data_IF_033890908204
#
_entry.id   IF_033890908204
#
_cell.length_a   1.000
_cell.length_b   1.000
_cell.length_c   1.000
_cell.angle_alpha   90.00
_cell.angle_beta   90.00
_cell.angle_gamma   90.00
#
_symmetry.space_group_name_H-M   'P 1'
#
loop_
_entity.id
_entity.type
_entity.pdbx_description
1 polymer ?
#
# COMPACT_ATOMS: atom_id res chain seq x y z
N UNK A 1 3.58 2.88 19.30
CA UNK A 1 3.37 4.11 19.15
C UNK A 1 2.22 4.43 17.55
N UNK A 2 2.55 3.95 16.80
CA UNK A 2 1.55 3.89 15.51
C UNK A 2 0.08 4.06 15.88
N UNK A 3 -0.28 2.92 16.23
CA UNK A 3 -1.60 2.65 16.56
C UNK A 3 -2.41 3.70 18.00
N UNK A 4 -1.23 3.97 18.24
CA UNK A 4 -2.37 4.81 19.34
C UNK A 4 -2.02 6.75 18.16
N UNK A 5 -0.91 6.98 18.22
CA UNK A 5 -1.19 8.25 17.26
C UNK A 5 -2.07 8.31 16.00
N UNK A 6 -2.48 7.58 15.21
CA UNK A 6 -3.52 7.36 14.55
C UNK A 6 -4.88 7.11 15.21
N UNK A 7 -5.18 6.53 16.69
CA UNK A 7 -6.15 6.92 17.09
C UNK A 7 -6.65 8.55 17.53
N UNK A 8 -5.89 8.81 18.22
CA UNK A 8 -5.87 10.40 18.85
C UNK A 8 -5.85 10.98 17.96
N UNK A 9 -4.82 11.01 16.21
CA UNK A 9 -5.46 11.43 15.44
C UNK A 9 -6.98 11.48 14.62
N UNK A 10 -7.90 10.87 15.25
CA UNK A 10 -9.16 10.30 15.13
C UNK A 10 -9.25 9.67 13.62
N UNK A 11 -8.29 8.92 12.95
CA UNK A 11 -8.24 8.68 11.92
C UNK A 11 -9.55 7.30 12.01
N UNK A 12 -10.38 7.21 11.39
CA UNK A 12 -11.43 5.69 11.29
C UNK A 12 -11.17 4.64 10.29
N UNK A 13 -9.63 4.41 10.37
CA UNK A 13 -9.50 2.74 10.20
C UNK A 13 -9.11 2.17 10.49
N UNK A 14 -9.00 0.64 9.54
CA UNK A 14 -8.97 -0.61 10.63
C UNK A 14 -7.23 -0.79 10.84
N UNK A 15 -6.15 -0.59 11.61
CA UNK A 15 -5.25 -0.45 11.95
C UNK A 15 -4.59 -2.08 12.15
N UNK A 16 -3.81 -2.73 11.23
CA UNK A 16 -2.95 -4.03 11.03
C UNK A 16 -1.50 -3.86 11.52
N UNK A 17 -1.30 -3.64 12.76
CA UNK A 17 0.27 -4.30 13.03
C UNK A 17 1.25 -4.73 12.51
N UNK A 18 1.97 -5.21 11.77
CA UNK A 18 3.25 -6.00 11.06
C UNK A 18 4.47 -6.08 11.60
N UNK A 19 4.73 -7.09 12.23
CA UNK A 19 6.45 -7.24 12.30
C UNK A 19 7.06 -7.57 10.95
N UNK A 20 8.34 -6.45 10.49
CA UNK A 20 9.24 -6.67 9.28
C UNK A 20 10.37 -7.57 10.31
N UNK A 21 10.24 -8.96 9.55
CA UNK A 21 11.07 -9.64 9.97
C UNK A 21 12.18 -10.25 9.00
N UNK A 22 12.62 -9.90 7.81
CA UNK A 22 13.19 -9.39 6.49
C UNK A 22 13.79 -8.50 6.77
N UNK A 23 14.78 -8.41 5.98
CA UNK A 23 15.44 -6.67 5.19
C UNK A 23 14.15 -6.30 4.11
N UNK A 24 14.28 -5.35 3.94
CA UNK A 24 13.52 -4.43 2.67
C UNK A 24 13.90 -4.89 1.46
N UNK A 25 14.86 -5.39 0.67
CA UNK A 25 14.77 -6.24 -0.07
C UNK A 25 14.44 -7.37 -0.55
N UNK A 26 14.99 -8.42 0.74
CA UNK A 26 14.56 -9.80 0.33
C UNK A 26 13.11 -9.36 0.86
N UNK A 27 12.07 -8.96 1.42
CA UNK A 27 10.54 -8.50 1.10
C UNK A 27 10.08 -8.17 -0.10
N UNK A 28 11.15 -7.43 -0.86
CA UNK A 28 10.51 -7.18 -2.25
C UNK A 28 10.58 -7.76 -3.38
N UNK A 29 11.55 -8.92 -2.96
CA UNK A 29 11.53 -9.87 -3.74
C UNK A 29 10.46 -10.71 -4.30
N UNK A 30 8.95 -11.03 -3.72
CA UNK A 30 8.29 -12.06 -4.17
C UNK A 30 7.29 -10.70 -5.06
N UNK A 31 7.41 -9.11 -4.69
CA UNK A 31 6.85 -8.37 -5.68
C UNK A 31 7.41 -8.12 -7.08
N UNK A 32 8.95 -8.33 -7.13
CA UNK A 32 9.77 -7.53 -8.06
C UNK A 32 8.78 -8.86 -9.11
N UNK A 33 9.02 -9.63 -8.67
CA UNK A 33 8.37 -11.41 -9.79
C UNK A 33 6.86 -10.90 -10.35
N UNK A 34 6.24 -10.18 -9.52
CA UNK A 34 5.15 -9.79 -10.16
C UNK A 34 5.12 -8.60 -10.99
N UNK A 35 6.29 -7.53 -10.85
CA UNK A 35 6.17 -7.00 -12.07
C UNK A 35 6.77 -7.39 -12.99
N UNK A 36 7.95 -8.45 -12.79
CA UNK A 36 7.89 -9.12 -14.42
C UNK A 36 7.02 -9.72 -15.11
N UNK A 37 6.10 -10.66 -14.52
CA UNK A 37 5.02 -10.70 -15.09
C UNK A 37 4.03 -9.91 -15.73
N UNK A 38 4.23 -8.52 -15.15
CA UNK A 38 2.90 -7.55 -16.11
C UNK A 38 1.96 -7.52 -15.11
N UNK A 39 1.78 -8.01 -14.18
CA UNK A 39 0.97 -8.19 -12.44
C UNK A 39 1.06 -7.15 -12.04
N UNK A 40 1.34 -6.22 -12.05
CA UNK A 40 1.77 -4.86 -11.63
C UNK A 40 1.84 -3.59 -12.33
N UNK A 41 0.87 -2.47 -12.38
CA UNK A 41 1.38 -1.40 -13.21
C UNK A 41 0.70 -0.14 -12.46
N UNK A 42 1.29 0.85 -12.49
CA UNK A 42 0.98 2.46 -11.87
C UNK A 42 0.41 3.28 -13.04
N UNK A 43 -0.76 3.62 -12.58
CA UNK A 43 -1.15 4.50 -13.59
C UNK A 43 -1.17 5.88 -13.32
N UNK A 44 -0.35 6.50 -13.78
CA UNK A 44 0.38 7.41 -13.44
C UNK A 44 2.52 7.51 -13.68
N UNK A 45 2.62 8.41 -13.63
CA UNK A 45 4.56 8.64 -13.13
C UNK A 45 4.20 9.07 -11.71
N UNK A 46 4.88 7.95 -11.23
CA UNK A 46 5.84 8.47 -9.86
C UNK A 46 7.36 8.59 -9.47
N UNK A 47 7.34 9.86 -9.77
CA UNK A 47 9.15 9.57 -10.28
C UNK A 47 9.46 9.65 -8.71
N UNK A 48 9.12 10.08 -7.64
CA UNK A 48 10.29 9.93 -6.35
C UNK A 48 10.29 8.43 -5.90
N UNK A 49 8.52 7.76 -6.08
CA UNK A 49 8.74 5.83 -6.03
C UNK A 49 9.70 5.22 -7.21
N UNK A 50 9.27 5.86 -8.16
CA UNK A 50 10.27 5.14 -9.49
C UNK A 50 11.78 5.19 -9.09
N UNK A 51 12.20 6.13 -8.52
CA UNK A 51 13.81 6.16 -7.84
C UNK A 51 13.92 5.19 -7.09
N UNK A 52 13.31 5.34 -5.72
CA UNK A 52 13.14 3.93 -4.72
C UNK A 52 13.60 2.92 -5.16
N UNK A 53 12.18 2.47 -6.14
CA UNK A 53 12.09 1.18 -6.85
C UNK A 53 13.94 0.98 -7.96
N UNK A 54 14.31 1.87 -8.25
CA UNK A 54 15.75 1.45 -8.92
C UNK A 54 16.44 1.62 -8.08
N UNK A 55 16.22 2.78 -6.84
CA UNK A 55 17.40 2.24 -6.03
C UNK A 55 17.34 0.65 -5.14
N UNK A 56 16.27 0.07 -5.34
CA UNK A 56 16.45 -0.99 -4.11
C UNK A 56 17.42 -1.97 -4.57
N UNK A 57 17.67 -2.46 -5.78
CA UNK A 57 18.70 -3.39 -6.18
C UNK A 57 19.91 -2.78 -5.89
N UNK A 58 20.10 -1.43 -5.22
CA UNK A 58 21.60 -1.00 -4.75
C UNK A 58 22.06 -1.52 -3.52
N UNK A 59 22.89 -1.59 -3.03
CA UNK A 59 23.53 -2.44 -1.98
C UNK A 59 23.77 -1.15 -0.64
N UNK A 60 23.91 -0.20 -1.23
CA UNK A 60 24.03 1.08 -0.32
C UNK A 60 23.02 1.98 -0.08
N UNK A 61 21.67 1.72 -0.44
CA UNK A 61 20.15 2.37 -0.26
C UNK A 61 19.41 2.27 0.96
N UNK A 62 19.64 1.83 2.39
CA UNK A 62 19.43 1.81 3.46
C UNK A 62 18.37 2.84 4.33
N UNK A 63 18.45 4.34 3.67
CA UNK A 63 17.71 5.24 3.89
C UNK A 63 16.83 5.54 2.64
N UNK A 64 16.78 5.39 1.91
CA UNK A 64 15.53 5.62 0.62
C UNK A 64 15.06 5.29 0.24
N UNK A 65 14.06 4.08 0.73
CA UNK A 65 13.33 3.38 0.17
C UNK A 65 11.84 3.28 1.28
N UNK A 66 11.53 4.12 1.50
CA UNK A 66 10.38 4.09 2.73
C UNK A 66 9.22 3.90 1.66
N UNK A 67 8.75 4.92 0.37
CA UNK A 67 7.89 4.93 -0.51
C UNK A 67 7.48 3.19 -1.04
N UNK A 68 8.62 2.84 -1.41
CA UNK A 68 9.33 1.66 -2.10
C UNK A 68 8.72 0.18 -1.08
N UNK A 69 8.77 0.94 0.03
CA UNK A 69 8.88 -0.48 1.11
C UNK A 69 7.60 -0.41 1.47
N UNK A 70 6.66 0.88 1.46
CA UNK A 70 5.21 1.22 1.82
C UNK A 70 4.42 0.01 0.61
N UNK A 71 4.81 0.52 -0.73
CA UNK A 71 4.28 0.10 -1.79
C UNK A 71 4.16 -1.29 -1.40
N UNK A 72 5.64 -1.93 -1.23
CA UNK A 72 5.95 -3.49 -1.35
C UNK A 72 4.54 -4.23 0.02
N UNK A 73 4.49 -3.66 1.31
CA UNK A 73 3.41 -4.07 1.88
C UNK A 73 2.06 -4.02 1.56
N UNK A 74 1.91 -3.00 0.39
CA UNK A 74 0.42 -2.55 0.04
C UNK A 74 0.05 -3.62 -0.92
N UNK A 75 1.00 -4.18 -1.58
CA UNK A 75 0.65 -5.47 -2.40
C UNK A 75 0.72 -6.66 -1.81
N UNK A 76 1.37 -6.91 -0.77
CA UNK A 76 1.59 -7.70 -0.35
C UNK A 76 0.38 -7.95 0.67
N UNK A 77 -0.37 -7.29 1.31
CA UNK A 77 -1.44 -7.09 1.52
C UNK A 77 -2.27 -7.34 0.53
N UNK A 78 -2.64 -6.90 -0.63
CA UNK A 78 -3.39 -6.88 -1.74
C UNK A 78 -3.10 -8.43 -2.51
N UNK A 79 -1.93 -8.97 -2.30
CA UNK A 79 -2.15 -10.15 -2.99
C UNK A 79 -2.41 -11.41 -2.02
N UNK A 80 -2.59 -11.38 -0.64
CA UNK A 80 -2.95 -12.13 -0.14
C UNK A 80 -4.41 -12.59 0.28
N UNK A 81 -4.47 -13.89 -0.69
CA UNK A 81 -5.85 -14.73 -1.15
C UNK A 81 -7.15 -14.93 0.29
N UNK A 82 -8.13 -13.97 -0.32
CA UNK A 82 -9.26 -13.82 0.84
C UNK A 82 -10.03 -13.36 0.27
N UNK A 83 -10.18 -11.70 0.22
CA UNK A 83 -10.92 -10.63 -0.14
C UNK A 83 -10.58 -10.34 -1.12
N UNK A 84 -11.19 -10.08 -2.30
CA UNK A 84 -10.94 -9.64 -3.51
C UNK A 84 -11.36 -7.74 -3.43
N UNK A 85 -10.65 -6.89 -4.09
CA UNK A 85 -10.87 -5.63 -4.20
C UNK A 85 -12.16 -5.15 -3.54
N UNK A 86 -13.09 -4.28 -2.57
CA UNK A 86 -14.26 -4.37 -2.14
C UNK A 86 -13.88 -3.02 -2.14
N UNK A 87 -15.01 -1.82 -3.16
CA UNK A 87 -14.94 -0.94 -2.61
C UNK A 87 -15.69 -0.21 -1.92
N UNK A 88 -15.07 0.17 -0.84
CA UNK A 88 -15.68 0.58 0.46
C UNK A 88 -16.08 2.27 0.02
N UNK A 89 -17.87 2.14 0.16
CA UNK A 89 -18.22 3.42 0.21
C UNK A 89 -18.03 4.17 1.19
N UNK A 90 -16.88 5.29 1.19
CA UNK A 90 -17.08 6.09 2.66
C UNK A 90 -17.63 6.72 2.75
N UNK A 91 -19.10 6.12 3.50
CA UNK A 91 -20.34 7.39 3.74
C UNK A 91 -20.21 8.87 4.21
N UNK A 92 -19.86 9.75 3.59
CA UNK A 92 -19.18 11.01 3.84
C UNK A 92 -20.29 11.74 4.30
N UNK A 93 -21.13 11.24 5.04
CA UNK A 93 -22.51 11.62 5.68
C UNK A 93 -23.39 12.61 5.30
N UNK A 94 -23.31 12.64 3.96
CA UNK A 94 -24.32 13.46 2.90
C UNK A 94 -25.07 12.22 1.85
N UNK A 95 -26.15 11.50 2.60
CA UNK A 95 -26.95 11.31 1.48
C UNK A 95 -27.61 12.23 0.76
N UNK A 96 -27.32 11.76 -0.36
CA UNK A 96 -28.06 13.02 -1.57
C UNK A 96 -29.93 12.02 -1.45
N UNK A 97 -30.52 13.46 -1.27
CA UNK A 97 -32.23 13.29 -0.64
C UNK A 97 -32.23 13.51 -2.42
N UNK A 98 -32.89 12.06 -3.04
CA UNK A 98 -33.25 12.56 -4.70
C UNK A 98 -33.43 11.35 -4.95
N UNK A 99 -32.64 10.03 -5.05
CA UNK A 99 -33.00 8.57 -5.38
C UNK A 99 -34.44 8.36 -4.96
N UNK A 100 -35.57 8.67 -5.22
CA UNK A 100 -36.83 8.08 -5.63
C UNK A 100 -36.73 6.92 -6.62
N UNK A 101 -36.54 5.41 -6.13
CA UNK A 101 -37.05 4.28 -7.49
C UNK A 101 -38.80 4.57 -8.10
N UNK A 102 -38.38 4.67 -8.83
CA UNK A 102 -39.28 3.79 -9.93
C UNK A 102 -38.85 2.81 -10.67
#
# INVERSE_FOLDING_TARGET
>A
MVRATLAQAGAPCGVRLVHAGHGKRVRAEPIALLYEQGRVAHCGAFAALEEELLALGVAESEGLLDRADALVWALTALMRRGEGPRVRLLDWGVRPSGLSGR
#
